data_IF_042660188275
#
_entry.id   IF_042660188275
#
_cell.length_a   1.000
_cell.length_b   1.000
_cell.length_c   1.000
_cell.angle_alpha   90.00
_cell.angle_beta   90.00
_cell.angle_gamma   90.00
#
_symmetry.space_group_name_H-M   'P 1'
#
loop_
_entity.id
_entity.type
_entity.pdbx_description
1 polymer ?
#
# COMPACT_ATOMS: atom_id res chain seq x y z
N UNK A 1 0.21 26.20 -16.03
CA UNK A 1 0.77 24.68 -17.02
C UNK A 1 -0.06 24.40 -16.94
N UNK A 2 -1.23 23.75 -18.06
CA UNK A 2 -1.89 23.11 -17.93
C UNK A 2 -1.61 21.54 -18.10
N UNK A 3 -1.16 20.73 -17.19
CA UNK A 3 -0.56 19.50 -17.38
C UNK A 3 -1.34 18.19 -18.31
N UNK A 4 -2.59 18.60 -18.81
CA UNK A 4 -3.25 17.56 -19.90
C UNK A 4 -2.71 18.47 -21.32
N UNK A 5 -2.96 19.40 -21.44
CA UNK A 5 -1.96 19.71 -22.57
C UNK A 5 -0.63 20.06 -22.66
N UNK A 6 0.19 19.62 -21.70
CA UNK A 6 1.76 19.37 -21.92
C UNK A 6 2.12 17.60 -21.97
N UNK A 7 1.05 16.79 -21.97
CA UNK A 7 1.11 15.32 -21.78
C UNK A 7 0.85 15.02 -23.43
N UNK A 8 -0.34 15.52 -23.72
CA UNK A 8 -0.51 15.91 -24.99
C UNK A 8 0.09 16.05 -26.04
N UNK A 9 1.64 16.85 -25.71
CA UNK A 9 2.52 17.68 -26.50
C UNK A 9 3.54 16.39 -27.07
N UNK A 10 3.10 15.60 -26.43
CA UNK A 10 4.37 14.60 -26.82
C UNK A 10 4.22 13.53 -27.90
N UNK A 11 4.89 13.53 -28.85
CA UNK A 11 4.51 13.01 -29.88
C UNK A 11 5.40 11.39 -30.04
N UNK A 12 4.56 10.71 -31.16
CA UNK A 12 5.41 9.18 -31.23
C UNK A 12 6.73 9.43 -32.32
N UNK A 13 7.80 8.39 -31.97
CA UNK A 13 9.12 8.34 -32.69
C UNK A 13 8.95 7.60 -34.05
N UNK A 14 9.40 7.82 -34.81
CA UNK A 14 8.96 7.05 -36.07
C UNK A 14 10.46 6.38 -36.09
N UNK A 15 9.78 4.76 -35.68
CA UNK A 15 10.77 3.56 -35.53
C UNK A 15 11.86 3.06 -36.91
N UNK A 16 10.89 3.56 -37.79
CA UNK A 16 11.55 3.41 -39.22
C UNK A 16 12.60 4.12 -39.57
N UNK A 17 12.65 5.14 -39.28
CA UNK A 17 13.88 5.92 -39.32
C UNK A 17 14.70 5.76 -38.37
N UNK A 18 14.12 5.59 -36.76
CA UNK A 18 15.34 5.15 -36.08
C UNK A 18 16.38 3.95 -36.10
N UNK A 19 15.55 2.75 -36.99
CA UNK A 19 15.96 1.96 -37.50
C UNK A 19 17.02 2.10 -38.84
N UNK A 20 17.06 2.89 -39.30
CA UNK A 20 18.21 3.52 -40.12
C UNK A 20 19.45 4.14 -40.09
N UNK A 21 19.61 4.53 -38.96
CA UNK A 21 20.26 5.25 -37.95
C UNK A 21 21.80 4.10 -37.66
N UNK A 22 22.66 4.03 -37.49
CA UNK A 22 24.04 3.58 -37.02
C UNK A 22 24.00 3.59 -35.56
N UNK A 23 24.10 2.02 -35.53
CA UNK A 23 24.60 1.99 -34.15
C UNK A 23 23.00 1.97 -32.80
N UNK A 24 21.88 1.83 -33.46
CA UNK A 24 20.56 1.90 -32.32
C UNK A 24 20.50 0.29 -31.95
N UNK A 25 20.46 0.10 -30.59
CA UNK A 25 20.16 -1.19 -30.09
C UNK A 25 18.49 -1.73 -29.81
N UNK A 26 18.59 -3.18 -30.59
CA UNK A 26 17.42 -3.48 -30.11
C UNK A 26 16.56 -2.77 -28.69
N UNK A 27 17.00 -3.20 -27.56
CA UNK A 27 16.65 -2.80 -26.71
C UNK A 27 15.86 -0.94 -26.59
N UNK A 28 16.98 -0.25 -27.51
CA UNK A 28 16.50 1.04 -27.64
C UNK A 28 15.24 1.00 -28.91
N UNK A 29 15.17 0.28 -29.78
CA UNK A 29 13.91 0.17 -30.11
C UNK A 29 12.86 -0.37 -29.83
N UNK A 30 12.91 -1.53 -28.94
CA UNK A 30 11.48 -1.76 -28.24
C UNK A 30 11.20 -1.08 -26.75
N UNK A 31 12.17 0.28 -26.39
CA UNK A 31 11.85 1.17 -25.59
C UNK A 31 10.76 2.14 -26.32
N UNK A 32 11.13 2.32 -27.39
CA UNK A 32 10.32 3.44 -28.45
C UNK A 32 8.83 2.77 -28.99
N UNK A 33 8.98 1.73 -28.91
CA UNK A 33 7.79 0.85 -29.37
C UNK A 33 6.56 0.82 -28.05
N UNK A 34 7.00 0.68 -26.78
CA UNK A 34 6.06 0.89 -25.79
C UNK A 34 6.20 2.54 -25.22
N UNK A 35 7.17 3.58 -25.48
CA UNK A 35 6.85 4.98 -25.15
C UNK A 35 5.87 5.60 -25.93
N UNK A 36 5.83 4.78 -27.71
CA UNK A 36 4.89 5.29 -28.87
C UNK A 36 3.40 4.82 -28.07
N UNK A 37 3.25 3.30 -27.74
CA UNK A 37 1.91 2.84 -27.23
C UNK A 37 1.33 3.62 -25.78
N UNK A 38 2.28 4.18 -25.05
CA UNK A 38 1.70 4.83 -24.18
C UNK A 38 1.46 6.24 -24.67
N UNK A 39 2.11 6.97 -25.57
CA UNK A 39 1.49 8.03 -26.08
C UNK A 39 -0.06 7.82 -26.57
N UNK A 40 -0.37 6.34 -27.36
CA UNK A 40 -1.26 6.26 -27.92
C UNK A 40 -2.50 6.43 -26.63
N UNK A 41 -2.27 5.56 -25.70
CA UNK A 41 -2.91 5.33 -25.02
C UNK A 41 -3.28 6.36 -23.72
N UNK A 42 -2.57 7.32 -23.54
CA UNK A 42 -2.99 8.77 -23.05
C UNK A 42 -3.57 9.67 -24.14
N UNK A 43 -4.10 9.25 -25.21
CA UNK A 43 -5.04 10.05 -25.96
C UNK A 43 -6.41 9.40 -26.31
N UNK A 44 -5.89 8.32 -25.84
CA UNK A 44 -7.51 7.55 -25.64
C UNK A 44 -7.70 7.49 -24.20
N UNK A 45 -7.31 8.37 -23.31
CA UNK A 45 -8.35 8.25 -22.27
C UNK A 45 -7.66 7.37 -21.36
N UNK A 46 -6.34 6.46 -21.51
CA UNK A 46 -6.47 5.62 -20.96
C UNK A 46 -5.11 5.81 -19.89
N UNK A 47 -4.98 6.59 -19.22
CA UNK A 47 -4.07 7.23 -18.84
C UNK A 47 -2.97 6.06 -17.68
N UNK A 48 -3.96 5.19 -17.04
CA UNK A 48 -3.23 4.13 -16.27
C UNK A 48 -2.33 3.01 -16.69
N UNK A 49 -3.04 2.75 -17.98
CA UNK A 49 -2.15 1.81 -19.13
C UNK A 49 -1.01 2.48 -19.53
N UNK A 50 -1.24 3.64 -19.77
CA UNK A 50 -0.03 4.41 -20.09
C UNK A 50 1.42 4.62 -19.05
N UNK A 51 0.91 4.83 -18.16
CA UNK A 51 2.17 4.59 -17.12
C UNK A 51 2.43 3.58 -16.67
N UNK A 52 1.60 2.22 -16.44
CA UNK A 52 2.45 0.86 -17.21
C UNK A 52 3.41 0.92 -18.06
N UNK A 53 3.05 1.14 -19.42
CA UNK A 53 3.78 0.87 -20.19
C UNK A 53 5.09 1.94 -20.12
N UNK A 54 4.94 3.16 -19.75
CA UNK A 54 5.93 3.95 -19.24
C UNK A 54 7.02 3.70 -18.33
N UNK A 55 6.42 2.71 -16.99
CA UNK A 55 7.29 2.73 -16.04
C UNK A 55 8.22 1.60 -16.89
N UNK A 56 7.55 0.51 -17.80
CA UNK A 56 8.49 -0.68 -18.12
C UNK A 56 9.31 -0.15 -19.15
N UNK A 57 9.07 0.69 -19.79
CA UNK A 57 10.07 1.88 -20.48
C UNK A 57 11.50 2.29 -20.22
N UNK A 58 10.91 3.08 -18.76
CA UNK A 58 11.48 3.57 -18.39
C UNK A 58 12.96 2.62 -17.33
N UNK A 59 12.26 1.80 -16.99
CA UNK A 59 13.20 0.32 -16.27
C UNK A 59 14.24 -0.14 -17.23
N UNK A 60 13.86 -0.32 -18.83
CA UNK A 60 14.71 -1.31 -19.49
C UNK A 60 15.94 -0.08 -20.40
N UNK A 61 14.88 1.26 -20.51
CA UNK A 61 15.98 2.29 -20.63
C UNK A 61 15.80 3.74 -19.87
N UNK A 62 16.13 3.94 -18.65
CA UNK A 62 16.68 4.54 -17.62
C UNK A 62 16.95 5.89 -18.51
N UNK A 63 18.06 5.97 -19.56
CA UNK A 63 18.07 7.27 -20.10
C UNK A 63 17.56 7.93 -20.85
N UNK A 64 15.78 7.18 -21.32
CA UNK A 64 15.25 8.02 -22.21
C UNK A 64 14.04 8.50 -21.67
N UNK A 65 14.73 9.98 -21.44
CA UNK A 65 14.51 10.93 -20.78
C UNK A 65 13.03 12.03 -21.38
N UNK A 66 12.75 11.59 -22.31
CA UNK A 66 11.44 11.66 -22.98
C UNK A 66 9.91 10.94 -22.57
N UNK A 67 10.34 9.74 -21.93
CA UNK A 67 9.92 8.58 -21.49
C UNK A 67 9.27 8.91 -19.86
N UNK A 68 10.54 9.67 -19.58
CA UNK A 68 10.65 9.75 -17.94
C UNK A 68 10.12 11.10 -17.77
N UNK A 69 9.95 12.03 -18.58
CA UNK A 69 9.48 12.94 -18.27
C UNK A 69 7.83 13.15 -18.09
N UNK A 70 7.74 12.33 -19.44
CA UNK A 70 6.21 12.03 -19.58
C UNK A 70 5.75 10.91 -18.57
N UNK A 71 6.30 10.40 -17.99
CA UNK A 71 5.88 9.41 -16.99
C UNK A 71 5.82 10.25 -15.56
N UNK A 72 6.72 11.31 -15.29
CA UNK A 72 6.86 12.10 -14.20
C UNK A 72 5.74 13.56 -14.65
N UNK A 73 4.68 14.03 -15.56
CA UNK A 73 3.65 14.36 -16.05
C UNK A 73 2.67 13.30 -15.87
N UNK A 74 2.38 12.05 -16.15
CA UNK A 74 1.49 11.44 -15.67
C UNK A 74 0.92 11.42 -14.00
N UNK A 75 2.45 10.86 -13.35
CA UNK A 75 2.76 11.56 -12.02
C UNK A 75 1.71 12.41 -11.36
N UNK A 76 2.55 13.67 -11.73
CA UNK A 76 1.48 14.90 -11.41
C UNK A 76 0.46 15.26 -11.83
N UNK A 77 -0.21 14.53 -12.82
CA UNK A 77 -1.97 14.70 -13.52
C UNK A 77 -2.59 13.61 -12.42
N UNK A 78 -2.03 12.97 -12.12
CA UNK A 78 -2.67 11.94 -11.14
C UNK A 78 -2.53 11.81 -9.50
N UNK A 79 -1.87 13.36 -9.19
CA UNK A 79 -1.14 14.26 -8.10
C UNK A 79 -0.92 13.53 -6.90
N UNK A 80 0.42 12.32 -7.51
CA UNK A 80 1.75 11.53 -7.24
C UNK A 80 2.95 12.58 -6.92
N UNK A 81 2.89 13.96 -6.19
CA UNK A 81 3.84 14.90 -6.61
C UNK A 81 5.25 14.20 -6.21
N UNK A 82 5.41 13.13 -5.23
CA UNK A 82 6.80 13.08 -4.43
C UNK A 82 7.64 12.21 -6.07
N UNK A 83 6.44 11.43 -6.50
CA UNK A 83 7.09 10.65 -7.53
C UNK A 83 7.33 11.55 -9.05
N UNK A 84 6.48 12.51 -9.16
CA UNK A 84 6.99 13.50 -10.06
C UNK A 84 7.89 14.25 -10.20
N UNK A 85 8.39 14.81 -8.75
CA UNK A 85 9.55 15.32 -7.95
C UNK A 85 10.97 14.60 -8.49
N UNK A 86 11.05 13.31 -7.95
CA UNK A 86 11.90 12.28 -8.46
C UNK A 86 12.42 12.03 -9.70
N UNK A 87 11.43 11.78 -10.94
CA UNK A 87 11.71 11.88 -12.14
C UNK A 87 12.05 13.32 -12.61
N UNK A 88 11.76 14.25 -12.35
CA UNK A 88 11.80 15.18 -12.72
C UNK A 88 13.23 15.66 -12.43
N UNK A 89 13.77 15.59 -11.26
CA UNK A 89 15.17 15.77 -11.19
C UNK A 89 16.04 15.14 -11.46
N UNK A 90 15.27 13.67 -11.50
CA UNK A 90 16.38 12.78 -12.36
C UNK A 90 16.62 13.51 -13.57
N UNK A 91 15.77 14.04 -14.36
CA UNK A 91 16.58 14.49 -16.17
C UNK A 91 16.89 15.95 -15.62
N UNK A 92 16.57 16.63 -15.06
CA UNK A 92 17.32 17.72 -14.40
C UNK A 92 18.43 17.31 -14.13
N UNK A 93 19.38 17.01 -13.35
CA UNK A 93 19.97 16.66 -12.98
C UNK A 93 21.20 15.53 -14.02
N UNK A 94 20.75 15.09 -14.87
CA UNK A 94 21.33 14.63 -16.23
C UNK A 94 21.27 14.72 -17.47
N UNK A 95 20.86 16.09 -17.96
CA UNK A 95 20.67 16.70 -19.09
C UNK A 95 20.71 18.31 -18.81
N UNK A 96 22.37 18.72 -18.57
CA UNK A 96 22.32 20.10 -18.87
C UNK A 96 22.00 21.38 -18.95
N UNK A 97 20.92 21.02 -20.74
CA UNK A 97 20.01 22.19 -21.10
C UNK A 97 18.11 21.08 -20.89
N UNK A 98 17.84 20.64 -20.03
CA UNK A 98 16.64 20.41 -19.75
C UNK A 98 15.69 21.74 -19.23
N UNK A 99 15.67 22.34 -20.16
CA UNK A 99 14.54 23.69 -20.02
C UNK A 99 13.58 22.78 -19.16
N UNK A 100 12.85 22.19 -19.76
CA UNK A 100 11.62 21.09 -19.95
C UNK A 100 11.03 20.70 -18.37
N UNK A 101 12.48 20.34 -18.40
CA UNK A 101 12.38 19.18 -16.56
C UNK A 101 12.69 20.12 -15.67
N UNK A 102 13.34 21.03 -15.04
CA UNK A 102 13.31 22.55 -14.52
C UNK A 102 12.37 23.44 -14.49
N UNK A 103 11.33 23.58 -15.69
CA UNK A 103 9.90 24.03 -15.57
C UNK A 103 9.05 23.35 -15.08
N UNK A 104 8.85 21.87 -15.65
CA UNK A 104 8.00 20.74 -14.43
C UNK A 104 7.94 20.93 -13.11
N UNK A 105 9.41 21.05 -12.59
CA UNK A 105 10.08 21.14 -10.85
C UNK A 105 9.30 22.10 -10.17
N UNK A 106 9.67 23.10 -11.31
CA UNK A 106 8.79 24.37 -10.60
C UNK A 106 7.48 24.45 -10.58
N UNK A 107 6.72 24.18 -11.54
CA UNK A 107 5.69 23.76 -11.67
C UNK A 107 4.99 23.02 -10.67
N UNK A 108 5.30 22.24 -10.12
CA UNK A 108 5.01 20.98 -9.25
C UNK A 108 5.19 21.58 -7.61
N UNK A 109 6.49 22.34 -7.35
CA UNK A 109 6.44 23.01 -6.67
C UNK A 109 5.96 24.23 -5.91
N UNK A 110 5.69 25.00 -6.90
CA UNK A 110 4.74 26.33 -6.57
C UNK A 110 3.33 25.70 -5.91
N UNK A 111 2.74 24.27 -7.12
CA UNK A 111 1.14 23.99 -6.29
C UNK A 111 1.68 23.55 -4.54
N UNK A 112 2.35 22.85 -4.30
CA UNK A 112 2.53 22.09 -3.22
C UNK A 112 2.45 23.68 -1.95
N UNK A 113 3.02 24.76 -2.38
CA UNK A 113 3.17 26.09 -1.48
C UNK A 113 1.87 26.63 -1.03
N UNK A 114 0.67 26.15 -1.49
CA UNK A 114 -0.53 26.50 -1.15
C UNK A 114 -1.31 26.04 -0.28
N UNK A 115 -0.49 25.33 0.70
CA UNK A 115 -1.02 24.72 1.69
C UNK A 115 0.05 24.01 2.95
N UNK A 116 0.52 24.81 3.51
CA UNK A 116 1.51 24.58 5.03
C UNK A 116 2.12 26.24 5.13
N UNK A 117 1.87 26.61 7.01
CA UNK A 117 2.34 27.72 6.97
C UNK A 117 3.49 26.81 8.02
N UNK A 118 4.55 26.92 8.36
CA UNK A 118 5.83 27.47 9.59
C UNK A 118 6.76 26.18 9.29
N UNK A 119 7.64 26.43 9.40
CA UNK A 119 8.68 27.76 9.56
C UNK A 119 10.32 27.08 9.70
N UNK A 120 11.08 28.20 9.60
CA UNK A 120 12.63 28.26 9.72
C UNK A 120 13.92 28.59 8.92
N UNK A 121 13.88 29.53 8.66
CA UNK A 121 14.96 30.80 8.61
C UNK A 121 16.21 30.20 8.23
N UNK A 122 16.78 30.58 6.95
CA UNK A 122 17.16 32.47 7.71
C UNK A 122 17.75 33.12 5.68
N UNK A 123 17.21 34.49 6.25
CA UNK A 123 18.10 36.00 5.84
C UNK A 123 17.88 35.77 4.21
N UNK A 124 17.95 37.33 3.52
CA UNK A 124 17.96 38.42 4.12
C UNK A 124 17.27 39.50 3.55
N UNK A 125 16.64 40.73 4.42
CA UNK A 125 16.59 41.55 3.84
C UNK A 125 15.90 42.36 2.42
N UNK A 126 15.07 43.00 2.15
CA UNK A 126 14.50 44.21 1.48
C UNK A 126 13.65 44.95 2.04
N UNK A 127 13.43 46.19 2.94
CA UNK A 127 12.27 46.64 2.99
C UNK A 127 11.64 47.37 2.18
N UNK A 128 9.92 47.39 1.94
CA UNK A 128 9.34 48.94 2.26
C UNK A 128 7.86 48.13 2.31
N UNK A 129 7.38 48.96 3.58
CA UNK A 129 6.17 49.14 4.43
C UNK A 129 4.88 50.64 3.25
N UNK A 130 3.62 50.50 3.60
CA UNK A 130 2.67 49.86 3.78
C UNK A 130 1.37 50.66 3.10
N UNK A 131 0.45 49.84 2.45
CA UNK A 131 -1.28 50.83 2.57
C UNK A 131 -2.20 49.79 2.69
N UNK A 132 -2.89 50.39 3.17
CA UNK A 132 -4.26 49.35 3.89
C UNK A 132 -6.07 49.61 2.93
N UNK A 133 -7.12 49.31 3.14
CA UNK A 133 -7.49 48.82 2.43
C UNK A 133 -9.04 48.85 1.73
N UNK A 134 -9.84 48.19 1.04
CA UNK A 134 -11.13 48.25 0.77
C UNK A 134 -12.04 48.48 -0.53
N UNK A 135 -12.67 48.38 -1.10
CA UNK A 135 -13.92 47.00 -1.02
C UNK A 135 -14.44 45.91 -1.70
N UNK A 136 -14.72 44.95 -1.71
CA UNK A 136 -15.39 43.98 -2.09
C UNK A 136 -16.29 44.43 -3.02
N UNK A 137 -16.47 43.77 -4.38
CA UNK A 137 -18.08 43.68 -5.43
C UNK A 137 -18.14 42.16 -5.53
N UNK A 138 -19.47 42.05 -4.99
CA UNK A 138 -20.21 40.73 -5.54
C UNK A 138 -20.54 40.36 -6.53
N UNK A 139 -20.35 39.38 -7.61
CA UNK A 139 -21.74 39.24 -8.43
C UNK A 139 -21.99 37.98 -8.61
N UNK A 140 -23.11 37.95 -9.16
CA UNK A 140 -24.28 37.00 -8.79
C UNK A 140 -23.85 35.39 -9.51
N UNK A 141 -24.18 34.47 -9.13
CA UNK A 141 -24.69 33.19 -9.57
C UNK A 141 -25.51 32.99 -10.95
N UNK A 142 -25.55 32.65 -11.65
CA UNK A 142 -26.54 32.43 -12.80
C UNK A 142 -27.16 30.73 -12.67
N UNK A 143 -28.56 30.06 -12.58
CA UNK A 143 -28.94 29.16 -12.22
C UNK A 143 -28.96 27.75 -13.88
N UNK A 144 -28.97 26.88 -13.36
CA UNK A 144 -29.08 25.71 -14.15
C UNK A 144 -29.95 25.64 -15.39
N UNK A 145 -29.36 24.94 -16.27
CA UNK A 145 -30.61 24.12 -17.34
C UNK A 145 -30.23 22.49 -16.93
N UNK A 146 -31.74 22.06 -16.56
CA UNK A 146 -31.83 20.71 -16.18
C UNK A 146 -31.97 19.67 -17.73
N UNK A 147 -31.31 18.54 -17.23
CA UNK A 147 -31.68 17.58 -18.13
C UNK A 147 -31.83 16.20 -17.04
N UNK A 148 -33.08 16.14 -16.65
CA UNK A 148 -33.49 15.40 -15.99
C UNK A 148 -33.41 13.64 -16.72
N UNK A 149 -32.78 12.96 -16.91
CA UNK A 149 -32.99 11.92 -17.85
C UNK A 149 -31.58 11.15 -17.35
N UNK A 150 -30.59 11.22 -17.17
CA UNK A 150 -29.42 10.52 -17.05
C UNK A 150 -29.40 9.72 -16.06
N UNK A 151 -30.25 10.28 -14.77
CA UNK A 151 -29.78 9.51 -13.52
C UNK A 151 -29.91 7.64 -12.97
N UNK A 152 -30.97 7.67 -13.58
CA UNK A 152 -30.82 5.64 -13.25
C UNK A 152 -29.66 5.06 -13.76
N UNK A 153 -28.63 5.26 -14.64
CA UNK A 153 -27.68 4.70 -15.07
C UNK A 153 -26.12 5.15 -14.43
N UNK A 154 -26.31 5.98 -13.47
CA UNK A 154 -25.15 6.39 -13.06
C UNK A 154 -24.96 5.94 -11.20
N UNK A 155 -26.58 5.85 -10.93
CA UNK A 155 -26.49 5.32 -9.66
C UNK A 155 -25.70 3.57 -9.46
N UNK A 156 -26.19 2.94 -10.52
CA UNK A 156 -25.78 1.61 -10.61
C UNK A 156 -24.49 1.42 -11.24
N UNK A 157 -24.15 2.21 -11.78
CA UNK A 157 -22.07 2.53 -11.49
C UNK A 157 -21.40 3.24 -10.58
N UNK A 158 -22.28 4.12 -9.69
CA UNK A 158 -21.68 4.61 -8.66
C UNK A 158 -21.49 3.26 -7.52
N UNK A 159 -22.77 2.16 -7.44
CA UNK A 159 -22.37 1.18 -6.69
C UNK A 159 -21.65 0.31 -7.12
N UNK A 160 -21.34 -0.27 -8.39
CA UNK A 160 -20.18 -1.04 -8.91
C UNK A 160 -18.39 -0.36 -8.56
N UNK A 161 -18.74 0.91 -8.53
CA UNK A 161 -16.96 1.40 -8.71
C UNK A 161 -16.63 1.22 -6.85
N UNK A 162 -17.35 1.03 -6.23
CA UNK A 162 -16.67 1.23 -4.26
C UNK A 162 -16.23 -0.34 -4.34
N UNK A 163 -16.69 -1.37 -5.02
CA UNK A 163 -16.45 -2.80 -4.96
C UNK A 163 -15.05 -3.15 -5.67
N UNK A 164 -14.53 -2.20 -6.01
CA UNK A 164 -13.22 -2.26 -7.26
C UNK A 164 -11.74 -2.20 -6.14
N UNK A 165 -12.04 -1.83 -4.94
CA UNK A 165 -10.93 -1.95 -4.18
C UNK A 165 -10.21 -3.15 -3.74
N UNK A 166 -10.44 -4.09 -3.70
CA UNK A 166 -10.11 -5.44 -3.91
C UNK A 166 -10.02 -6.08 -4.66
N UNK A 167 -8.56 -7.17 -4.67
CA UNK A 167 -7.37 -7.63 -5.77
C UNK A 167 -8.71 -8.96 -6.25
N UNK A 168 -9.76 -9.18 -5.66
CA UNK A 168 -10.61 -10.49 -5.92
C UNK A 168 -11.63 -10.15 -7.25
N UNK A 169 -11.95 -8.77 -7.49
CA UNK A 169 -12.73 -8.08 -8.42
C UNK A 169 -12.45 -7.58 -9.74
N UNK A 170 -10.62 -7.65 -9.69
CA UNK A 170 -10.38 -7.41 -10.81
C UNK A 170 -10.19 -8.04 -11.79
N UNK A 171 -9.94 -9.35 -10.96
CA UNK A 171 -9.99 -11.10 -11.96
C UNK A 171 -11.46 -11.26 -12.79
N UNK A 172 -12.34 -10.91 -12.06
CA UNK A 172 -13.95 -11.53 -12.04
C UNK A 172 -14.05 -10.42 -13.72
N UNK A 173 -13.85 -8.96 -13.85
CA UNK A 173 -14.10 -8.40 -14.79
C UNK A 173 -13.38 -8.25 -16.08
N UNK A 174 -11.82 -9.17 -15.48
CA UNK A 174 -11.48 -9.39 -16.83
C UNK A 174 -11.87 -10.97 -17.33
N UNK A 175 -12.53 -11.66 -16.58
CA UNK A 175 -12.87 -12.83 -16.94
C UNK A 175 -14.03 -12.80 -17.58
N UNK A 176 -14.91 -11.65 -16.88
CA UNK A 176 -16.60 -10.94 -17.44
C UNK A 176 -16.36 -10.57 -18.60
N UNK A 177 -15.69 -10.01 -19.12
CA UNK A 177 -15.14 -8.97 -20.39
C UNK A 177 -14.95 -9.95 -21.47
N UNK A 178 -13.88 -10.99 -20.92
CA UNK A 178 -13.99 -12.09 -22.37
C UNK A 178 -15.37 -12.84 -22.26
N UNK A 179 -16.08 -12.88 -21.00
CA UNK A 179 -17.12 -13.93 -21.71
C UNK A 179 -18.27 -13.30 -22.34
N UNK A 180 -18.45 -11.62 -21.63
CA UNK A 180 -19.20 -10.97 -22.75
C UNK A 180 -18.48 -10.93 -24.32
N UNK A 181 -17.12 -10.66 -24.81
CA UNK A 181 -16.82 -10.71 -25.64
C UNK A 181 -17.08 -11.79 -26.80
N UNK A 182 -16.87 -13.24 -26.04
CA UNK A 182 -17.24 -14.58 -26.52
C UNK A 182 -19.10 -14.27 -27.17
N UNK A 183 -20.00 -14.24 -26.27
CA UNK A 183 -20.94 -13.97 -26.11
C UNK A 183 -21.25 -13.25 -27.53
N UNK A 184 -20.68 -12.05 -27.59
CA UNK A 184 -21.10 -10.86 -28.37
C UNK A 184 -20.27 -12.00 -30.12
N UNK A 185 -19.42 -12.62 -30.31
CA UNK A 185 -18.89 -13.37 -31.16
C UNK A 185 -20.12 -14.11 -31.80
N UNK A 186 -20.81 -15.18 -30.79
CA UNK A 186 -21.50 -16.19 -30.64
C UNK A 186 -22.97 -15.95 -31.55
N UNK A 187 -23.47 -14.22 -30.95
CA UNK A 187 -24.31 -13.72 -31.63
C UNK A 187 -24.09 -13.15 -32.71
N UNK A 188 -22.97 -12.68 -32.96
CA UNK A 188 -22.58 -12.51 -34.20
C UNK A 188 -22.25 -13.57 -35.46
N UNK A 189 -22.16 -14.40 -35.18
CA UNK A 189 -22.35 -15.91 -35.84
C UNK A 189 -23.64 -16.61 -36.34
N UNK A 190 -24.72 -16.35 -35.36
CA UNK A 190 -26.29 -16.69 -35.43
C UNK A 190 -26.54 -15.44 -36.37
N UNK A 191 -26.48 -14.56 -36.14
CA UNK A 191 -27.02 -13.66 -36.93
C UNK A 191 -26.66 -13.56 -38.30
N UNK A 192 -24.98 -14.02 -38.46
CA UNK A 192 -24.82 -14.13 -39.96
C UNK A 192 -25.13 -15.47 -40.53
N UNK A 193 -25.49 -16.27 -39.81
CA UNK A 193 -26.49 -17.33 -40.51
C UNK A 193 -27.77 -17.37 -40.72
N UNK A 194 -28.13 -16.37 -40.13
CA UNK A 194 -30.02 -16.01 -40.32
C UNK A 194 -29.88 -15.16 -41.64
N UNK A 195 -28.50 -14.15 -42.25
CA UNK A 195 -29.17 -13.49 -43.13
C UNK A 195 -28.68 -14.19 -44.67
N UNK A 196 -27.60 -15.37 -44.56
CA UNK A 196 -27.15 -15.84 -45.76
C UNK A 196 -28.10 -17.50 -45.57
N UNK A 197 -28.88 -17.74 -46.21
CA UNK A 197 -30.04 -19.12 -46.66
C UNK A 197 -29.28 -20.08 -46.71
N UNK A 198 -29.29 -21.29 -45.62
CA UNK A 198 -29.04 -22.73 -45.59
C UNK A 198 -28.74 -22.90 -47.26
N UNK A 199 -27.11 -23.39 -47.34
CA UNK A 199 -26.89 -24.06 -48.43
C UNK A 199 -25.15 -24.28 -47.87
N UNK A 200 -25.02 -25.37 -46.86
CA UNK A 200 -23.71 -26.51 -46.45
C UNK A 200 -22.51 -25.88 -46.17
N UNK A 201 -21.44 -26.80 -45.39
CA UNK A 201 -22.03 -28.26 -45.04
C UNK A 201 -22.01 -28.16 -43.57
N UNK A 202 -22.35 -29.21 -43.26
CA UNK A 202 -22.62 -29.30 -41.48
C UNK A 202 -21.07 -29.86 -40.76
N UNK A 203 -21.17 -28.95 -39.81
CA UNK A 203 -20.07 -28.88 -38.77
C UNK A 203 -19.11 -29.40 -39.07
N UNK A 204 -18.17 -28.48 -39.56
CA UNK A 204 -16.62 -28.53 -39.44
C UNK A 204 -16.22 -27.86 -38.20
N UNK A 205 -16.50 -28.63 -37.01
CA UNK A 205 -16.14 -27.64 -36.03
C UNK A 205 -14.44 -27.59 -36.64
N UNK A 206 -13.97 -26.19 -36.57
CA UNK A 206 -12.33 -26.27 -36.94
C UNK A 206 -11.80 -26.71 -36.18
N UNK A 207 -11.16 -27.56 -36.29
CA UNK A 207 -10.33 -28.94 -35.22
C UNK A 207 -9.00 -27.84 -35.07
N UNK A 208 -8.68 -27.25 -35.72
CA UNK A 208 -7.36 -26.53 -35.43
C UNK A 208 -7.71 -25.09 -34.60
N UNK A 209 -8.60 -24.54 -35.06
CA UNK A 209 -9.47 -23.12 -34.68
C UNK A 209 -9.47 -23.68 -33.05
N UNK A 210 -10.44 -25.17 -32.72
CA UNK A 210 -10.98 -25.31 -31.73
C UNK A 210 -9.34 -25.84 -30.83
N UNK A 211 -8.71 -26.31 -31.27
CA UNK A 211 -7.11 -27.05 -30.46
C UNK A 211 -6.45 -25.41 -30.00
N UNK A 212 -6.52 -24.67 -31.39
CA UNK A 212 -6.03 -22.94 -30.56
C UNK A 212 -6.33 -22.69 -29.59
N UNK A 213 -7.44 -22.39 -29.42
CA UNK A 213 -8.50 -22.25 -28.05
C UNK A 213 -8.19 -23.21 -27.13
N UNK A 214 -8.54 -24.72 -27.02
CA UNK A 214 -7.87 -25.28 -25.77
C UNK A 214 -6.56 -25.10 -24.96
N UNK A 215 -5.31 -24.38 -26.14
CA UNK A 215 -4.16 -24.20 -25.73
C UNK A 215 -3.87 -23.23 -25.24
N UNK A 216 -4.63 -21.66 -25.46
CA UNK A 216 -4.98 -20.37 -24.79
C UNK A 216 -5.57 -20.44 -23.81
N UNK A 217 -6.94 -21.34 -23.15
CA UNK A 217 -7.24 -22.25 -22.36
C UNK A 217 -6.34 -22.64 -21.08
N UNK A 218 -5.79 -23.70 -21.48
CA UNK A 218 -4.86 -24.01 -20.37
C UNK A 218 -3.44 -23.44 -20.19
N UNK A 219 -3.09 -22.50 -21.35
CA UNK A 219 -2.01 -21.54 -20.73
C UNK A 219 -2.36 -20.51 -20.30
N UNK A 220 -3.56 -20.39 -20.01
CA UNK A 220 -4.34 -18.74 -18.97
C UNK A 220 -4.70 -19.67 -17.38
N UNK A 221 -4.86 -20.99 -17.55
CA UNK A 221 -4.67 -21.49 -16.59
C UNK A 221 -3.62 -21.68 -15.41
N UNK A 222 -2.55 -22.28 -16.45
CA UNK A 222 -0.87 -22.50 -16.03
C UNK A 222 -0.35 -21.12 -15.35
N UNK A 223 -1.09 -20.20 -16.00
CA UNK A 223 0.11 -18.32 -15.69
C UNK A 223 -0.57 -18.10 -15.02
N UNK A 224 -2.26 -18.54 -14.36
CA UNK A 224 -2.98 -17.87 -13.12
C UNK A 224 -2.17 -19.11 -12.09
N UNK A 225 -1.97 -20.24 -12.03
CA UNK A 225 -1.31 -21.03 -11.14
C UNK A 225 0.19 -20.04 -10.59
N UNK A 226 1.06 -20.20 -11.51
CA UNK A 226 2.41 -19.71 -11.67
C UNK A 226 2.08 -18.33 -11.08
N UNK A 227 1.30 -17.27 -11.29
CA UNK A 227 1.14 -15.98 -10.86
C UNK A 227 0.68 -16.11 -9.00
N UNK A 228 -0.27 -17.12 -9.20
CA UNK A 228 -0.50 -17.36 -7.55
C UNK A 228 0.70 -18.14 -7.01
N UNK A 229 1.42 -18.81 -6.83
CA UNK A 229 2.85 -19.35 -6.46
C UNK A 229 3.56 -18.38 -6.35
N UNK A 230 3.72 -17.37 -7.74
CA UNK A 230 4.81 -16.56 -7.64
C UNK A 230 4.09 -15.34 -5.93
N UNK A 231 3.00 -14.91 -6.39
CA UNK A 231 2.53 -13.72 -4.94
C UNK A 231 2.25 -15.13 -4.07
N UNK A 232 2.53 -15.79 -3.52
CA UNK A 232 2.79 -16.73 -2.57
C UNK A 232 3.96 -17.06 -1.83
N UNK A 233 5.15 -16.54 -2.83
CA UNK A 233 6.48 -16.89 -2.68
C UNK A 233 7.08 -15.31 -2.33
N UNK A 234 6.72 -14.06 -3.42
CA UNK A 234 6.96 -12.52 -2.58
C UNK A 234 6.44 -12.96 -1.15
N UNK A 235 5.13 -13.27 -0.81
CA UNK A 235 4.67 -12.69 0.59
C UNK A 235 6.12 -13.94 1.48
N UNK A 236 6.14 -15.09 1.27
CA UNK A 236 6.76 -15.47 2.45
C UNK A 236 8.25 -14.95 2.06
N UNK A 237 9.00 -14.58 1.15
CA UNK A 237 10.38 -13.70 1.37
C UNK A 237 10.08 -11.82 2.16
N UNK A 238 9.19 -11.89 2.06
CA UNK A 238 8.15 -10.54 3.26
C UNK A 238 8.57 -10.86 4.48
N UNK A 239 7.95 -12.34 4.64
CA UNK A 239 7.29 -12.46 5.84
C UNK A 239 9.01 -12.86 6.76
N UNK A 240 9.72 -13.51 5.60
CA UNK A 240 11.02 -14.26 6.33
C UNK A 240 11.90 -12.73 7.08
N UNK A 241 12.08 -11.92 6.17
CA UNK A 241 12.17 -10.42 5.91
C UNK A 241 12.22 -10.05 7.66
N UNK A 242 10.68 -9.57 7.67
CA UNK A 242 9.91 -9.23 9.00
C UNK A 242 10.82 -10.25 10.26
N UNK A 243 11.08 -11.46 10.02
CA UNK A 243 11.05 -12.51 11.10
C UNK A 243 12.70 -12.21 11.36
N UNK A 244 12.92 -12.21 10.40
CA UNK A 244 15.28 -11.59 10.33
C UNK A 244 14.71 -9.92 11.13
N UNK A 245 14.05 -9.39 10.87
CA UNK A 245 14.23 -8.25 11.49
C UNK A 245 13.64 -8.18 13.13
N UNK A 246 12.64 -9.02 13.56
CA UNK A 246 12.62 -9.41 14.95
C UNK A 246 14.08 -10.20 15.97
N UNK A 247 14.62 -10.72 14.80
CA UNK A 247 15.88 -11.16 15.39
C UNK A 247 16.91 -10.24 15.92
N UNK A 248 17.28 -9.33 14.34
CA UNK A 248 18.42 -8.43 14.75
C UNK A 248 17.17 -7.52 15.74
N UNK A 249 16.14 -7.12 15.93
CA UNK A 249 15.98 -6.39 17.45
C UNK A 249 15.87 -6.98 18.53
N UNK A 250 15.90 -8.74 18.76
CA UNK A 250 16.18 -8.93 19.94
C UNK A 250 17.84 -9.00 20.38
N UNK A 251 18.42 -9.56 19.27
CA UNK A 251 19.64 -9.04 19.31
C UNK A 251 20.22 -7.79 19.95
N UNK A 252 19.66 -6.67 19.19
CA UNK A 252 19.80 -5.49 20.33
C UNK A 252 19.37 -5.13 21.24
N UNK A 253 18.61 -6.16 22.36
CA UNK A 253 18.36 -5.80 23.33
C UNK A 253 16.82 -4.96 23.35
N UNK A 254 16.27 -4.95 22.20
CA UNK A 254 15.07 -4.33 21.63
C UNK A 254 14.20 -5.38 21.83
N UNK A 255 13.65 -5.81 23.59
CA UNK A 255 12.72 -7.25 23.62
C UNK A 255 11.44 -6.76 22.98
N UNK A 256 11.03 -5.71 23.59
CA UNK A 256 9.42 -5.27 23.64
C UNK A 256 9.06 -4.77 22.32
N UNK A 257 10.16 -3.88 20.96
CA UNK A 257 9.61 -3.88 19.80
C UNK A 257 9.85 -5.36 19.21
N UNK A 258 10.68 -6.24 19.37
CA UNK A 258 10.86 -7.40 18.75
C UNK A 258 9.48 -8.37 19.16
N UNK A 259 8.91 -8.29 20.47
CA UNK A 259 7.74 -8.99 20.65
C UNK A 259 6.82 -8.28 19.67
N UNK A 260 6.02 -7.12 19.73
CA UNK A 260 5.54 -6.50 19.01
C UNK A 260 5.49 -6.66 17.64
N UNK A 261 6.47 -6.63 16.73
CA UNK A 261 6.78 -7.11 15.67
C UNK A 261 6.14 -8.84 15.42
N UNK A 262 7.15 -9.01 16.24
CA UNK A 262 6.53 -10.73 16.41
C UNK A 262 5.11 -11.19 15.99
N UNK A 263 4.61 -10.34 17.63
CA UNK A 263 3.09 -10.60 17.14
C UNK A 263 2.39 -10.20 15.94
N UNK A 264 2.90 -9.13 15.32
CA UNK A 264 2.23 -8.30 13.85
C UNK A 264 2.05 -9.65 12.82
N UNK A 265 3.01 -10.59 13.12
CA UNK A 265 2.87 -11.70 11.67
C UNK A 265 1.83 -13.07 11.83
N UNK A 266 1.79 -12.29 10.53
CA UNK A 266 0.32 -13.49 10.88
C UNK A 266 0.02 -14.72 10.47
N UNK A 267 0.61 -15.59 11.80
CA UNK A 267 0.75 -17.39 11.58
C UNK A 267 0.62 -17.99 10.53
N UNK A 268 -0.55 -18.09 10.48
CA UNK A 268 -1.88 -18.62 9.52
C UNK A 268 -0.85 -18.43 7.67
N UNK A 269 -0.02 -17.34 7.93
CA UNK A 269 -0.11 -17.15 6.65
C UNK A 269 1.34 -17.46 6.13
N UNK A 270 1.83 -17.94 7.23
CA UNK A 270 3.43 -18.73 7.64
C UNK A 270 3.68 -20.00 6.29
N UNK A 271 5.21 -20.40 5.74
CA UNK A 271 5.07 -21.23 4.80
C UNK A 271 5.91 -22.34 6.58
N UNK A 272 5.81 -23.54 6.24
CA UNK A 272 6.83 -24.31 7.22
C UNK A 272 7.53 -23.71 7.73
N UNK A 273 8.70 -23.42 6.33
CA UNK A 273 9.98 -23.22 6.85
C UNK A 273 10.14 -21.98 7.51
N UNK A 274 9.23 -20.59 7.72
CA UNK A 274 8.87 -19.23 8.37
C UNK A 274 8.21 -19.77 9.77
N UNK A 275 7.39 -21.05 9.43
CA UNK A 275 6.38 -21.13 10.76
C UNK A 275 7.84 -21.57 11.58
N UNK A 276 9.32 -22.43 11.62
CA UNK A 276 9.60 -23.08 11.65
C UNK A 276 10.70 -22.22 12.87
N UNK A 277 10.86 -21.14 12.01
CA UNK A 277 11.71 -20.07 12.63
C UNK A 277 10.84 -19.08 13.70
N UNK A 278 9.66 -18.60 13.19
CA UNK A 278 8.84 -18.11 14.36
C UNK A 278 8.99 -18.53 15.77
N UNK A 279 8.36 -19.94 15.36
CA UNK A 279 8.38 -20.83 16.53
C UNK A 279 9.83 -20.82 17.32
N UNK A 280 11.11 -21.10 16.51
CA UNK A 280 12.02 -21.07 17.25
C UNK A 280 12.47 -19.78 18.52
N UNK A 281 12.42 -18.49 17.59
CA UNK A 281 12.12 -17.14 18.50
C UNK A 281 11.17 -16.54 19.86
N UNK A 282 9.70 -17.14 19.32
CA UNK A 282 8.78 -16.67 19.97
C UNK A 282 8.64 -16.78 21.58
N UNK A 283 9.47 -18.14 22.07
CA UNK A 283 9.47 -18.22 23.12
C UNK A 283 10.57 -17.15 24.39
N UNK A 284 11.63 -17.26 23.19
CA UNK A 284 12.27 -16.28 24.10
C UNK A 284 12.43 -15.11 24.14
N UNK A 285 11.66 -14.02 23.04
CA UNK A 285 11.21 -13.12 22.58
C UNK A 285 10.05 -12.85 23.61
N UNK A 286 9.26 -13.34 23.54
CA UNK A 286 7.89 -12.97 24.18
C UNK A 286 8.68 -13.35 26.08
N UNK A 287 8.89 -14.02 26.16
CA UNK A 287 9.51 -14.33 27.89
C UNK A 287 10.43 -12.88 28.32
N UNK A 288 11.35 -12.51 27.29
CA UNK A 288 12.30 -11.27 27.23
C UNK A 288 11.74 -10.38 27.71
N UNK A 289 10.77 -9.74 26.71
CA UNK A 289 10.06 -8.61 26.68
C UNK A 289 8.80 -8.41 27.64
N UNK A 290 8.26 -9.80 28.37
CA UNK A 290 7.71 -9.77 29.45
C UNK A 290 8.21 -9.39 30.64
N UNK A 291 9.34 -10.02 30.64
CA UNK A 291 10.54 -9.53 31.86
C UNK A 291 10.84 -8.15 31.74
N UNK A 292 11.15 -8.05 31.09
CA UNK A 292 11.70 -6.49 30.78
C UNK A 292 10.19 -5.26 31.29
N UNK A 293 9.36 -5.49 30.50
CA UNK A 293 7.73 -4.45 31.10
C UNK A 293 7.99 -5.09 32.70
N UNK A 294 8.51 -6.14 33.24
CA UNK A 294 7.61 -6.46 34.61
C UNK A 294 8.51 -5.41 35.34
N UNK A 295 10.17 -5.29 35.12
CA UNK A 295 10.90 -4.50 35.35
C UNK A 295 10.94 -3.28 35.13
N UNK A 296 10.43 -2.23 34.24
CA UNK A 296 9.92 -1.21 34.01
C UNK A 296 9.05 -0.61 34.50
N UNK A 297 7.93 -1.85 34.52
CA UNK A 297 6.38 -1.36 35.69
C UNK A 297 6.85 -1.32 36.85
N UNK A 298 7.75 -2.17 37.33
CA UNK A 298 7.88 -1.89 39.11
C UNK A 298 8.78 -0.80 39.38
N UNK A 299 9.73 -0.19 38.36
CA UNK A 299 10.67 0.95 38.00
C UNK A 299 9.58 1.65 38.33
N UNK A 300 8.59 2.27 37.65
CA UNK A 300 7.39 3.15 37.26
C UNK A 300 6.53 3.23 38.62
N UNK A 301 6.31 2.13 39.22
CA UNK A 301 5.65 2.05 40.73
C UNK A 301 6.06 2.92 42.11
N UNK A 302 7.51 2.58 42.19
CA UNK A 302 8.81 2.82 42.78
C UNK A 302 8.71 4.57 42.80
N UNK A 303 8.50 4.92 41.55
CA UNK A 303 8.61 6.28 41.07
C UNK A 303 6.89 7.02 41.34
N UNK A 304 5.89 6.04 41.59
CA UNK A 304 4.79 7.02 41.98
C UNK A 304 4.18 6.84 40.75
N UNK A 305 4.41 6.73 39.22
CA UNK A 305 3.82 6.58 38.15
C UNK A 305 3.18 5.83 37.85
N UNK A 306 1.95 5.63 38.50
CA UNK A 306 1.07 4.08 38.99
C UNK A 306 0.07 3.66 37.55
N UNK A 307 -0.06 4.94 36.79
CA UNK A 307 -0.41 4.89 35.65
C UNK A 307 0.64 4.01 34.84
N UNK A 308 1.37 4.86 33.98
CA UNK A 308 2.45 4.54 33.28
C UNK A 308 2.69 2.70 33.83
N UNK A 309 3.00 2.38 34.78
CA UNK A 309 3.11 1.12 35.57
C UNK A 309 1.62 0.13 35.60
N UNK A 310 0.96 0.61 35.33
CA UNK A 310 -0.23 -0.23 35.23
C UNK A 310 -0.15 -0.84 33.85
N UNK A 311 -0.24 0.20 32.82
CA UNK A 311 -0.08 -0.18 31.23
C UNK A 311 0.79 -0.88 30.86
N UNK A 312 2.10 -1.09 31.30
CA UNK A 312 3.53 -1.58 31.28
C UNK A 312 3.25 -3.48 31.96
N UNK A 313 2.22 -3.44 32.80
CA UNK A 313 2.37 -4.55 33.56
C UNK A 313 0.84 -5.35 33.37
N UNK A 314 0.02 -4.81 32.72
CA UNK A 314 -0.76 -5.43 31.72
C UNK A 314 -0.34 -6.20 30.64
N UNK A 315 0.43 -5.06 29.76
CA UNK A 315 1.14 -5.40 28.39
C UNK A 315 1.72 -7.09 28.77
N UNK A 316 2.63 -7.07 30.41
CA UNK A 316 3.26 -8.65 30.15
C UNK A 316 2.51 -10.01 30.35
N UNK A 317 1.20 -9.48 30.62
CA UNK A 317 0.07 -10.33 30.28
C UNK A 317 -0.50 -10.88 28.79
N UNK A 318 -0.62 -9.96 28.48
CA UNK A 318 -1.05 -10.33 26.58
C UNK A 318 0.18 -10.77 25.69
N UNK A 319 1.38 -10.61 26.53
CA UNK A 319 2.73 -11.39 25.74
C UNK A 319 2.53 -12.91 25.72
N UNK A 320 1.81 -13.31 27.42
CA UNK A 320 1.58 -14.38 27.43
C UNK A 320 1.44 -14.94 29.45
N UNK A 321 1.18 -16.07 29.33
CA UNK A 321 0.11 -16.13 30.96
C UNK A 321 1.56 -16.83 31.75
N UNK A 322 1.55 -17.35 33.32
CA UNK A 322 2.42 -18.07 33.65
C UNK A 322 3.73 -17.76 33.56
N UNK A 323 3.97 -16.51 33.63
CA UNK A 323 5.20 -16.47 33.82
C UNK A 323 6.19 -16.23 34.76
N UNK A 324 7.21 -16.77 34.89
CA UNK A 324 8.32 -17.29 36.58
C UNK A 324 8.15 -16.34 37.08
N UNK A 325 7.86 -14.74 36.62
CA UNK A 325 8.15 -13.48 37.46
C UNK A 325 7.03 -12.91 37.16
N UNK A 326 6.04 -13.69 36.83
CA UNK A 326 4.50 -13.20 36.65
C UNK A 326 3.58 -13.15 38.05
N UNK A 327 4.00 -13.28 39.56
CA UNK A 327 4.08 -13.71 40.69
C UNK A 327 3.66 -11.93 40.99
N UNK A 328 5.30 -11.39 40.71
CA UNK A 328 5.65 -10.14 41.15
C UNK A 328 4.94 -9.25 40.29
N UNK A 329 5.18 -9.51 39.14
CA UNK A 329 4.75 -8.22 37.99
C UNK A 329 2.85 -8.05 38.81
N UNK A 330 2.24 -9.81 38.93
CA UNK A 330 0.62 -9.60 39.58
C UNK A 330 0.70 -8.71 40.58
N UNK A 331 1.63 -8.94 41.62
CA UNK A 331 1.39 -8.35 42.85
C UNK A 331 1.85 -6.66 42.82
N UNK A 332 2.70 -6.18 42.27
CA UNK A 332 2.64 -5.03 41.76
C UNK A 332 1.66 -4.26 40.77
N UNK A 333 1.21 -5.31 40.07
CA UNK A 333 0.37 -4.25 39.69
C UNK A 333 -1.34 -4.09 40.04
N UNK A 334 -1.34 -4.83 41.10
CA UNK A 334 -2.57 -4.96 42.07
C UNK A 334 -1.92 -3.84 42.66
N UNK A 335 -0.90 -3.76 43.35
CA UNK A 335 -0.33 -2.57 44.20
C UNK A 335 -0.57 -1.24 43.23
N UNK A 336 -0.20 -1.30 42.14
CA UNK A 336 -0.21 -0.18 40.87
C UNK A 336 -2.09 0.55 40.71
N UNK A 337 -2.42 -0.89 40.92
CA UNK A 337 -4.25 -0.58 40.50
C UNK A 337 -4.72 0.39 41.93
N UNK A 338 -4.82 -0.15 42.90
CA UNK A 338 -4.84 0.39 44.33
C UNK A 338 -4.39 1.91 44.82
N UNK A 339 -3.03 2.29 44.00
CA UNK A 339 -2.30 3.67 44.08
C UNK A 339 -3.03 4.60 42.86
N UNK A 340 -3.55 4.02 42.46
CA UNK A 340 -4.00 4.73 41.23
C UNK A 340 -5.64 5.32 41.33
N UNK A 341 -6.52 4.94 42.59
CA UNK A 341 -7.76 5.11 43.00
C UNK A 341 -8.03 3.70 42.36
N UNK A 342 -7.63 2.81 41.79
CA UNK A 342 -9.02 1.39 41.13
C UNK A 342 -8.87 0.45 41.68
N UNK A 343 -9.28 0.34 43.03
CA UNK A 343 -9.01 -0.84 44.16
C UNK A 343 -9.89 -2.22 43.85
N UNK A 344 -10.76 -2.20 42.62
CA UNK A 344 -11.45 -3.18 42.47
C UNK A 344 -10.60 -4.35 41.52
N UNK A 345 -9.83 -3.69 40.61
CA UNK A 345 -9.15 -4.01 39.16
C UNK A 345 -7.65 -4.24 40.26
N UNK A 346 -6.96 -3.65 41.39
CA UNK A 346 -5.99 -4.04 42.36
C UNK A 346 -6.03 -5.63 42.80
N UNK A 347 -7.90 -5.79 43.26
CA UNK A 347 -8.49 -6.95 43.80
C UNK A 347 -7.90 -8.16 42.88
N UNK A 348 -8.65 -7.66 41.78
CA UNK A 348 -8.01 -8.94 40.53
C UNK A 348 -7.07 -9.37 40.37
N UNK A 349 -6.01 -7.99 40.10
CA UNK A 349 -4.49 -8.83 40.07
C UNK A 349 -4.32 -9.23 41.07
N UNK A 350 -4.38 -9.30 42.62
CA UNK A 350 -3.97 -10.12 43.65
C UNK A 350 -4.78 -11.73 43.69
N UNK A 351 -6.08 -11.90 43.03
CA UNK A 351 -6.49 -12.94 43.07
C UNK A 351 -6.20 -13.73 41.80
N UNK A 352 -6.18 -13.27 40.94
CA UNK A 352 -5.05 -14.00 39.87
C UNK A 352 -3.60 -14.20 40.52
N UNK A 353 -2.91 -13.26 40.71
CA UNK A 353 -1.99 -14.06 41.46
C UNK A 353 -1.92 -15.39 42.24
N UNK A 354 -3.08 -14.94 43.36
CA UNK A 354 -3.41 -16.21 44.46
C UNK A 354 -3.94 -17.46 43.57
N UNK A 355 -4.32 -17.36 42.23
CA UNK A 355 -4.47 -18.81 41.64
C UNK A 355 -3.67 -18.97 40.83
N UNK A 356 -3.27 -17.89 40.20
CA UNK A 356 -2.06 -18.81 38.84
C UNK A 356 -0.94 -19.13 39.66
N UNK A 357 -0.70 -18.41 40.56
CA UNK A 357 0.97 -19.01 41.57
C UNK A 357 0.79 -18.72 43.28
N UNK A 358 -0.10 -20.16 43.21
CA UNK A 358 -0.53 -20.22 44.54
C UNK A 358 0.83 -20.86 45.73
N UNK A 359 2.12 -21.02 45.71
CA UNK A 359 3.18 -21.20 45.73
C UNK A 359 4.06 -20.00 46.40
N UNK A 360 3.64 -18.89 45.27
CA UNK A 360 4.67 -17.37 45.63
C UNK A 360 4.32 -16.91 46.77
N UNK A 361 5.45 -16.35 47.42
CA UNK A 361 6.10 -15.77 48.44
C UNK A 361 5.01 -14.07 48.52
N UNK A 362 4.43 -13.84 47.22
CA UNK A 362 3.49 -12.80 47.61
C UNK A 362 2.11 -12.85 47.76
N UNK A 363 1.82 -14.01 47.46
CA UNK A 363 0.48 -14.70 48.30
C UNK A 363 -0.22 -14.15 49.42
N UNK A 364 0.74 -14.97 50.34
CA UNK A 364 0.64 -14.10 52.10
C UNK A 364 -0.04 -12.40 51.64
N UNK A 365 1.09 -11.26 51.01
CA UNK A 365 0.75 -10.38 51.06
C UNK A 365 0.09 -9.85 50.19
N UNK A 366 -0.88 -10.38 49.29
CA UNK A 366 -1.80 -10.32 48.80
C UNK A 366 -2.97 -10.78 49.17
N UNK A 367 -3.43 -11.56 49.90
CA UNK A 367 -4.41 -11.71 50.80
C UNK A 367 -4.98 -10.89 51.38
N UNK A 368 -3.24 -10.13 52.57
CA UNK A 368 -3.30 -9.15 53.19
C UNK A 368 -4.06 -8.19 52.51
N UNK A 369 -3.38 -7.54 51.54
CA UNK A 369 -3.78 -6.71 50.96
C UNK A 369 -5.79 -6.34 50.44
N UNK A 370 -5.88 -7.69 50.09
CA UNK A 370 -7.37 -7.49 49.63
C UNK A 370 -8.17 -7.46 51.12
N UNK A 371 -8.10 -8.26 52.07
CA UNK A 371 -8.66 -7.91 53.31
C UNK A 371 -8.61 -6.63 53.97
N UNK A 372 -7.53 -5.51 53.73
CA UNK A 372 -7.51 -3.69 53.70
C UNK A 372 -8.52 -3.77 52.43
N UNK A 373 -8.92 -3.91 51.96
CA UNK A 373 -9.98 -3.30 50.55
C UNK A 373 -10.87 -3.69 50.42
N UNK A 374 -11.70 -4.44 51.67
CA UNK A 374 -13.26 -4.89 51.80
C UNK A 374 -13.28 -3.53 53.10
#
# INVERSE_FOLDING_TARGET
>A
MDLKQEIRSFTPIDIEKLSQEKNVSENVVDSVKGYNKAIENLRTGSEDIAMIELKKVVSVNPDFYDAVNLLGLCYAYTNQIDKAQELFSRVADAEVDSVKAAEYLNYIGRGSASGKSVGSSKTVKSEAKPQKPAPKTKYAKPKQASNEEVQAEYILLRNLGLQLKKPSVAITINILSVICLVAAIAVFMVNYKNTNGDNGPDTVVNTELTAKYNKVVAENEKLKKDLNAANFQLKQVQLSSQLSQVSTLYGQYKYIEAADKLLAIPEKDLSADNKKKYDSIKANVLKNAANQLTIEGTSLYNKKKYKEAIQKLEKVFTLGTKWSFGDKALYTLGKSYVAANEPQKGAEAYNRLISDYPDSAYVKYARSRLQSLQ
#
